data_IF_454251810795
#
_entry.id   IF_454251810795
#
_cell.length_a   1.000
_cell.length_b   1.000
_cell.length_c   1.000
_cell.angle_alpha   90.00
_cell.angle_beta   90.00
_cell.angle_gamma   90.00
#
_symmetry.space_group_name_H-M   'P 1'
#
loop_
_entity.id
_entity.type
_entity.pdbx_description
1 polymer ?
#
# COMPACT_ATOMS: atom_id res chain seq x y z
N UNK A 1 2.11 -13.23 -9.85
CA UNK A 1 1.35 -12.32 -11.45
C UNK A 1 1.39 -10.95 -10.69
N UNK A 2 1.40 -10.06 -11.44
CA UNK A 2 1.70 -8.96 -11.24
C UNK A 2 0.04 -8.48 -10.76
N UNK A 3 -0.20 -7.74 -9.65
CA UNK A 3 -1.95 -7.17 -9.59
C UNK A 3 -2.30 -6.66 -10.28
N UNK A 4 -3.56 -6.85 -10.62
CA UNK A 4 -4.47 -6.01 -11.56
C UNK A 4 -4.96 -4.60 -10.89
N UNK A 5 -5.35 -3.31 -11.15
CA UNK A 5 -5.82 -2.17 -10.29
C UNK A 5 -7.21 -2.57 -10.15
N UNK A 6 -7.53 -2.28 -9.02
CA UNK A 6 -9.02 -2.39 -8.43
C UNK A 6 -10.35 -1.73 -9.38
N UNK A 7 -9.37 -0.35 -10.18
CA UNK A 7 -10.81 0.22 -10.67
C UNK A 7 -10.45 0.32 -11.76
N UNK A 8 -9.39 0.23 -12.56
CA UNK A 8 -9.46 -0.25 -14.11
C UNK A 8 -9.15 -1.12 -14.63
N UNK A 9 -8.53 -2.22 -13.73
CA UNK A 9 -8.23 -3.85 -14.34
C UNK A 9 -6.19 -3.30 -14.93
N UNK A 10 -6.00 -2.02 -14.98
CA UNK A 10 -4.34 -2.04 -15.35
C UNK A 10 -3.46 -2.71 -14.41
N UNK A 11 -2.46 -3.61 -14.97
CA UNK A 11 -1.63 -3.72 -14.07
C UNK A 11 -0.29 -2.32 -13.50
N UNK A 12 -0.60 -1.15 -14.22
CA UNK A 12 0.46 -0.32 -14.11
C UNK A 12 -0.14 0.42 -12.33
N UNK A 13 1.12 0.82 -11.98
CA UNK A 13 1.18 1.77 -10.67
C UNK A 13 1.48 2.87 -11.03
N UNK A 14 1.12 3.98 -9.80
CA UNK A 14 1.66 5.06 -9.75
C UNK A 14 0.08 6.02 -10.14
N UNK A 15 0.52 7.16 -10.49
CA UNK A 15 -0.71 8.08 -11.17
C UNK A 15 -1.18 7.59 -12.04
N UNK A 16 -2.75 8.28 -12.87
CA UNK A 16 -3.12 8.14 -13.83
C UNK A 16 -4.31 6.94 -13.75
N UNK A 17 -4.90 6.25 -13.02
CA UNK A 17 -6.18 5.68 -12.84
C UNK A 17 -7.32 6.35 -12.65
N UNK A 18 -7.84 6.97 -13.70
CA UNK A 18 -8.88 7.63 -13.89
C UNK A 18 -10.09 7.15 -12.74
N UNK A 19 -10.31 6.23 -12.90
CA UNK A 19 -11.66 4.94 -11.67
C UNK A 19 -11.10 5.40 -10.25
N UNK A 20 -9.65 5.74 -9.92
CA UNK A 20 -9.52 5.66 -8.59
C UNK A 20 -9.68 7.22 -7.98
N UNK A 21 -10.55 7.23 -7.00
CA UNK A 21 -10.57 8.71 -6.22
C UNK A 21 -9.37 9.82 -5.57
N UNK A 22 -8.65 8.92 -5.34
CA UNK A 22 -6.91 9.38 -5.71
C UNK A 22 -6.14 9.48 -6.83
N UNK A 23 -7.20 9.09 -7.79
CA UNK A 23 -6.11 9.30 -9.38
C UNK A 23 -5.04 8.56 -9.51
N UNK A 24 -4.47 7.61 -8.97
CA UNK A 24 -3.81 6.15 -8.65
C UNK A 24 -4.19 5.07 -8.77
N UNK A 25 -3.53 4.08 -9.32
CA UNK A 25 -3.72 2.94 -9.43
C UNK A 25 -3.69 2.02 -7.76
N UNK A 26 -4.68 1.28 -7.56
CA UNK A 26 -4.83 0.79 -6.30
C UNK A 26 -4.74 -0.52 -7.00
N UNK A 27 -3.96 -1.52 -5.49
CA UNK A 27 -3.86 -3.02 -6.05
C UNK A 27 -3.65 -3.50 -4.51
N UNK A 28 -4.94 -3.49 -4.06
CA UNK A 28 -5.49 -3.77 -2.65
C UNK A 28 -5.02 -5.38 -2.66
N UNK A 29 -5.19 -6.67 -3.57
CA UNK A 29 -4.70 -7.92 -3.53
C UNK A 29 -2.91 -7.97 -3.37
N UNK A 30 -2.49 -7.04 -3.53
CA UNK A 30 -0.79 -6.95 -3.44
C UNK A 30 -0.44 -6.98 -2.00
N UNK A 31 -0.09 -7.83 -1.25
CA UNK A 31 0.36 -7.70 -0.31
C UNK A 31 1.74 -7.62 -0.34
N UNK A 32 2.78 -8.45 -1.39
CA UNK A 32 3.97 -7.76 -1.58
C UNK A 32 4.83 -6.77 -1.95
N UNK A 33 3.69 -6.07 -2.66
CA UNK A 33 4.14 -4.73 -3.16
C UNK A 33 3.20 -3.46 -2.92
N UNK A 34 3.52 -1.93 -2.25
CA UNK A 34 2.70 -1.18 -1.95
C UNK A 34 1.91 -1.06 -3.29
N UNK A 35 0.23 -1.03 -2.83
CA UNK A 35 -0.43 -0.73 -3.51
C UNK A 35 -0.81 0.06 -4.30
N UNK A 36 -0.10 1.50 -4.26
CA UNK A 36 0.07 2.40 -4.89
C UNK A 36 1.09 2.67 -5.97
N UNK A 37 2.43 2.39 -5.40
CA UNK A 37 3.54 2.39 -6.22
C UNK A 37 4.37 1.34 -6.75
N UNK A 38 3.91 0.44 -6.16
CA UNK A 38 4.28 -1.28 -6.18
C UNK A 38 6.09 -1.37 -6.09
N UNK A 39 6.61 -1.01 -5.29
CA UNK A 39 7.36 -1.12 -4.25
C UNK A 39 7.64 -1.61 -3.13
N UNK A 40 8.07 -3.17 -3.38
CA UNK A 40 7.99 -4.43 -2.01
C UNK A 40 8.50 -3.74 -0.56
N UNK A 41 8.97 -2.44 -0.68
CA UNK A 41 9.56 -1.47 0.19
C UNK A 41 8.52 -1.53 1.22
N UNK A 42 8.66 -1.48 2.44
CA UNK A 42 8.17 -0.77 3.80
C UNK A 42 8.36 0.17 4.20
N UNK A 43 7.28 1.06 5.03
CA UNK A 43 7.83 2.18 5.86
C UNK A 43 7.54 3.69 5.06
N UNK A 44 8.61 4.22 4.90
CA UNK A 44 8.75 5.82 4.14
C UNK A 44 9.40 5.18 2.67
N UNK A 45 8.64 6.68 1.83
CA UNK A 45 9.37 6.56 0.47
C UNK A 45 8.54 6.77 -0.33
N UNK A 46 7.11 6.00 0.06
CA UNK A 46 6.11 6.05 -0.97
C UNK A 46 6.00 7.47 -1.73
N UNK A 47 5.94 7.96 -3.02
CA UNK A 47 6.09 9.27 -3.52
C UNK A 47 4.55 9.64 -4.12
N UNK A 48 3.74 8.44 -3.99
CA UNK A 48 2.52 8.81 -4.51
C UNK A 48 1.46 8.90 -3.17
N UNK A 49 1.74 9.00 -1.71
CA UNK A 49 0.82 9.31 -1.08
C UNK A 49 1.26 10.50 -0.33
N UNK A 50 0.72 11.52 0.12
CA UNK A 50 0.88 12.42 1.03
C UNK A 50 1.76 12.48 1.93
N UNK A 51 1.57 10.93 2.69
CA UNK A 51 2.33 10.70 4.29
C UNK A 51 3.31 9.75 3.78
N UNK A 52 3.61 10.08 2.51
CA UNK A 52 4.78 9.18 2.16
C UNK A 52 5.52 7.93 2.58
N UNK A 53 4.08 7.46 2.87
CA UNK A 53 4.25 5.60 3.34
C UNK A 53 3.90 5.10 2.48
N UNK A 54 4.34 4.06 2.40
CA UNK A 54 3.82 2.84 1.88
C UNK A 54 2.90 1.70 2.32
N UNK A 55 2.03 1.33 1.57
CA UNK A 55 0.48 0.90 2.15
C UNK A 55 0.62 -0.47 1.00
N UNK A 56 0.23 -1.57 1.64
CA UNK A 56 0.22 -3.35 1.06
C UNK A 56 -1.19 -3.39 1.48
N UNK A 57 -1.07 -4.78 0.67
CA UNK A 57 -2.81 -5.01 0.70
C UNK A 57 -2.52 -5.72 1.98
N UNK A 58 -4.30 -6.03 2.54
CA UNK A 58 -4.67 -7.32 3.57
C UNK A 58 -4.39 -8.83 3.13
N UNK A 59 -4.00 -9.20 3.67
CA UNK A 59 -3.51 -11.06 2.84
C UNK A 59 -2.98 -11.59 3.71
N UNK A 60 -1.66 -11.03 4.66
CA UNK A 60 -0.23 -11.86 4.74
C UNK A 60 -0.28 -11.75 6.56
N UNK A 61 -1.40 -11.04 7.24
CA UNK A 61 -1.29 -11.47 8.63
C UNK A 61 0.41 -10.32 8.83
N UNK A 62 0.08 -9.43 7.97
CA UNK A 62 1.20 -8.37 8.78
C UNK A 62 0.77 -6.87 8.40
N UNK A 63 1.84 -5.63 9.08
CA UNK A 63 1.08 -4.55 8.64
C UNK A 63 1.31 -3.96 7.67
N UNK A 64 -0.06 -3.40 6.94
CA UNK A 64 0.58 -2.96 5.31
C UNK A 64 1.08 -1.44 5.67
N UNK A 65 1.63 -0.79 6.54
CA UNK A 65 2.64 0.08 6.50
C UNK A 65 4.02 -0.07 6.88
N UNK A 66 4.16 -1.30 7.40
CA UNK A 66 6.03 -1.94 8.12
C UNK A 66 6.00 -3.22 7.61
N UNK A 67 4.73 -4.24 7.50
CA UNK A 67 5.11 -5.50 6.75
C UNK A 67 5.54 -6.07 8.00
N UNK A 68 5.78 -5.80 9.46
CA UNK A 68 5.37 -6.30 10.87
C UNK A 68 4.40 -7.67 11.14
N UNK A 69 4.70 -8.69 11.57
CA UNK A 69 3.17 -9.41 11.62
C UNK A 69 2.95 -8.92 13.33
N UNK A 70 3.62 -8.01 14.10
CA UNK A 70 3.17 -7.88 15.41
C UNK A 70 1.61 -7.27 15.23
N UNK A 71 0.98 -7.05 16.61
CA UNK A 71 -0.13 -6.67 16.70
C UNK A 71 0.26 -5.78 17.94
N UNK A 72 -0.39 -4.29 17.54
CA UNK A 72 -0.50 -3.49 18.67
C UNK A 72 -0.02 -1.86 18.41
N UNK A 73 0.01 -0.79 19.44
CA UNK A 73 0.37 0.15 19.12
C UNK A 73 1.99 0.22 19.30
N UNK A 74 2.56 1.19 18.55
CA UNK A 74 4.02 1.20 18.28
C UNK A 74 4.67 1.15 16.82
N UNK A 75 3.70 1.33 15.57
CA UNK A 75 4.33 1.55 14.27
C UNK A 75 4.69 2.70 14.01
N UNK A 76 5.96 2.65 13.28
CA UNK A 76 6.62 4.13 13.24
C UNK A 76 6.07 4.58 11.95
N UNK A 77 5.95 3.77 11.09
CA UNK A 77 5.22 3.37 9.87
C UNK A 77 3.85 4.08 9.76
N UNK A 78 3.33 3.70 10.90
CA UNK A 78 1.55 4.04 10.65
C UNK A 78 1.35 5.32 10.78
N UNK A 79 0.26 6.38 10.07
CA UNK A 79 0.20 7.49 10.81
C UNK A 79 -0.39 7.79 12.05
N UNK A 80 -1.13 6.82 12.69
CA UNK A 80 -1.78 6.42 13.77
C UNK A 80 -0.97 5.85 15.16
N UNK A 81 0.57 5.33 14.51
CA UNK A 81 1.28 4.45 15.62
C UNK A 81 0.52 3.39 15.67
N UNK A 82 -0.34 2.62 15.29
CA UNK A 82 -0.60 1.43 15.16
C UNK A 82 -0.52 0.47 13.77
N UNK A 83 -0.09 -0.79 14.56
CA UNK A 83 0.25 -1.91 12.97
C UNK A 83 -1.45 -2.34 12.25
N UNK A 84 -2.30 -1.82 11.60
CA UNK A 84 -2.90 -1.92 10.52
C UNK A 84 -2.68 -3.16 9.88
N UNK A 85 -3.37 -4.45 10.28
CA UNK A 85 -3.04 -5.68 9.06
C UNK A 85 -4.71 -5.72 7.92
#
# INVERSE_FOLDING_TARGET
MPSKCSFCGSTAYGPGCPGSVSGLHQHNNDERRCIYCGSSSYGNGCLQTPTRKHVHGHGANKCIYCGSTSSGMRCPHSPIGTHEK
#
